data_IF_999201765719
#
_entry.id   IF_999201765719
#
_cell.length_a   1.000
_cell.length_b   1.000
_cell.length_c   1.000
_cell.angle_alpha   90.00
_cell.angle_beta   90.00
_cell.angle_gamma   90.00
#
_symmetry.space_group_name_H-M   'P 1'
#
loop_
_entity.id
_entity.type
_entity.pdbx_description
1 polymer ?
#
# COMPACT_ATOMS: atom_id res chain seq x y z
N UNK A 1 -18.17 2.23 7.18
CA UNK A 1 -16.31 2.44 6.91
C UNK A 1 -15.67 1.19 7.36
N UNK A 2 -15.51 -0.05 6.55
CA UNK A 2 -14.27 -0.82 7.34
C UNK A 2 -12.93 -0.34 7.08
N UNK A 3 -11.77 -0.73 8.12
CA UNK A 3 -11.17 -0.56 7.77
C UNK A 3 -10.37 -2.05 8.22
N UNK A 4 -9.31 -2.19 7.82
CA UNK A 4 -8.27 -3.35 7.45
C UNK A 4 -6.39 -2.94 7.60
N UNK A 5 -6.02 -3.13 8.70
CA UNK A 5 -4.21 -2.52 9.03
C UNK A 5 -3.57 -4.29 7.76
N UNK A 6 -2.94 -3.87 7.16
CA UNK A 6 -1.90 -4.47 6.52
C UNK A 6 -0.58 -4.52 5.94
N UNK A 7 0.31 -5.12 6.06
CA UNK A 7 1.95 -5.41 6.25
C UNK A 7 2.09 -4.65 4.79
N UNK A 8 2.89 -3.44 4.86
CA UNK A 8 3.21 -2.76 3.54
C UNK A 8 4.63 -2.98 3.34
N UNK A 9 5.53 -3.42 2.10
CA UNK A 9 6.93 -3.20 1.69
C UNK A 9 6.70 -2.38 0.62
N UNK A 10 7.56 -1.49 0.43
CA UNK A 10 7.98 -0.28 -0.39
C UNK A 10 9.49 -0.64 -0.73
N UNK A 11 9.14 -0.77 -2.46
CA UNK A 11 10.64 -1.14 -3.30
C UNK A 11 10.73 -0.27 -4.41
N UNK A 12 11.99 0.44 -4.90
CA UNK A 12 12.08 0.78 -6.13
C UNK A 12 11.79 0.37 -7.29
N UNK A 13 12.12 0.44 -8.21
CA UNK A 13 12.01 0.32 -9.49
C UNK A 13 12.61 1.14 -10.43
N UNK A 14 13.66 0.64 -11.69
CA UNK A 14 13.48 1.58 -12.81
C UNK A 14 12.20 1.77 -13.44
N UNK A 15 11.76 3.33 -13.75
CA UNK A 15 10.70 3.75 -14.27
C UNK A 15 10.92 3.93 -15.45
N UNK A 16 10.76 2.46 -16.03
CA UNK A 16 10.68 1.93 -17.47
C UNK A 16 9.19 1.14 -18.03
N UNK A 17 9.15 1.00 -19.62
CA UNK A 17 8.40 0.12 -19.82
C UNK A 17 8.55 -1.22 -19.19
N UNK A 18 7.27 -1.82 -18.93
CA UNK A 18 7.94 -3.40 -18.75
C UNK A 18 8.37 -3.60 -17.61
N UNK A 19 8.96 -2.69 -16.36
CA UNK A 19 9.58 -2.58 -14.94
C UNK A 19 8.62 -3.35 -14.26
N UNK A 20 7.40 -2.85 -14.13
CA UNK A 20 6.15 -3.07 -13.27
C UNK A 20 5.78 -4.59 -13.48
N UNK A 21 5.90 -5.21 -14.86
CA UNK A 21 5.19 -6.17 -14.99
C UNK A 21 5.90 -7.36 -15.03
N UNK A 22 7.77 -6.78 -15.07
CA UNK A 22 8.58 -8.22 -14.70
C UNK A 22 8.51 -8.31 -13.74
N UNK A 23 8.36 -7.45 -12.72
CA UNK A 23 8.55 -7.36 -11.35
C UNK A 23 7.18 -8.41 -10.54
N UNK A 24 5.75 -8.16 -11.19
CA UNK A 24 4.90 -8.83 -10.93
C UNK A 24 5.04 -10.14 -11.52
N UNK A 25 5.62 -10.59 -12.48
CA UNK A 25 5.72 -11.54 -13.18
C UNK A 25 6.66 -12.75 -12.45
N UNK A 26 7.77 -11.72 -12.02
CA UNK A 26 8.75 -12.68 -11.16
C UNK A 26 8.27 -12.96 -9.74
N UNK A 27 7.29 -12.50 -9.46
CA UNK A 27 6.46 -12.48 -7.99
C UNK A 27 5.55 -13.63 -8.38
N UNK A 28 4.54 -13.55 -9.18
CA UNK A 28 3.76 -14.64 -9.58
C UNK A 28 4.37 -16.12 -9.78
N UNK A 29 5.76 -16.33 -10.14
CA UNK A 29 6.32 -17.20 -10.76
C UNK A 29 7.17 -17.80 -9.56
N UNK A 30 7.04 -16.96 -8.36
CA UNK A 30 7.62 -17.32 -7.17
C UNK A 30 6.24 -17.86 -6.10
N UNK A 31 5.19 -17.88 -6.78
CA UNK A 31 3.86 -17.89 -5.89
C UNK A 31 2.87 -16.97 -5.05
N UNK A 32 3.86 -15.54 -5.61
CA UNK A 32 3.22 -14.51 -4.11
C UNK A 32 1.97 -14.34 -4.76
N UNK A 33 1.01 -14.10 -4.11
CA UNK A 33 0.04 -13.42 -3.93
C UNK A 33 -0.29 -12.03 -3.72
N UNK A 34 -1.16 -11.01 -4.22
CA UNK A 34 -0.79 -9.66 -3.58
C UNK A 34 -2.26 -9.44 -3.05
N UNK A 35 -2.32 -8.45 -1.93
CA UNK A 35 -3.68 -8.14 -1.23
C UNK A 35 -4.01 -6.66 -2.08
N UNK A 36 -2.53 -5.88 -1.94
CA UNK A 36 -2.58 -4.59 -2.87
C UNK A 36 -1.28 -4.29 -3.25
N UNK A 37 -1.50 -3.81 -4.59
CA UNK A 37 -0.15 -2.92 -5.14
C UNK A 37 -0.59 -1.52 -5.52
N UNK A 38 0.28 -0.51 -5.24
CA UNK A 38 0.30 0.90 -5.81
C UNK A 38 1.54 1.13 -6.51
N UNK A 39 1.77 1.63 -8.00
CA UNK A 39 3.45 1.99 -8.21
C UNK A 39 2.80 3.17 -8.62
N UNK A 40 4.09 4.46 -8.40
CA UNK A 40 4.06 5.52 -9.22
C UNK A 40 5.39 5.96 -9.30
N UNK A 41 5.53 6.80 -10.27
CA UNK A 41 7.03 7.29 -10.99
C UNK A 41 7.00 8.68 -9.74
N UNK A 42 8.68 7.77 -9.49
CA UNK A 42 9.19 8.92 -8.04
C UNK A 42 9.83 9.97 -8.97
N UNK A 43 10.17 10.35 -10.26
CA UNK A 43 11.57 11.04 -10.46
C UNK A 43 12.78 10.43 -10.81
N UNK A 44 13.81 10.71 -11.30
CA UNK A 44 15.33 10.57 -11.28
C UNK A 44 15.22 9.43 -12.01
N UNK A 45 14.02 8.53 -12.74
CA UNK A 45 13.98 7.85 -13.44
C UNK A 45 13.70 6.30 -12.56
N UNK A 46 13.21 6.59 -11.40
CA UNK A 46 12.60 5.76 -10.85
C UNK A 46 11.32 5.65 -10.30
N UNK A 47 10.72 4.25 -9.96
CA UNK A 47 9.57 4.46 -9.35
C UNK A 47 9.43 3.49 -8.10
N UNK A 48 8.78 4.12 -7.26
CA UNK A 48 8.51 3.15 -6.11
C UNK A 48 7.13 2.63 -6.32
N UNK A 49 6.75 1.16 -5.51
CA UNK A 49 5.77 0.14 -5.73
C UNK A 49 5.47 -0.05 -3.94
N UNK A 50 4.29 0.23 -3.83
CA UNK A 50 3.75 -0.54 -2.65
C UNK A 50 3.77 -1.91 -2.88
N UNK A 51 3.92 -2.80 -2.15
CA UNK A 51 2.76 -4.08 -2.51
C UNK A 51 3.00 -4.92 -0.73
N UNK A 52 1.66 -5.22 -0.90
CA UNK A 52 0.97 -6.48 0.51
C UNK A 52 1.29 -7.49 -0.40
N UNK A 53 1.46 -8.38 0.41
CA UNK A 53 1.79 -9.88 0.25
C UNK A 53 0.26 -10.79 0.73
N UNK A 54 -0.84 -11.64 0.41
CA UNK A 54 -1.54 -12.41 1.23
C UNK A 54 -0.81 -13.24 2.30
N UNK A 55 0.40 -13.61 2.19
CA UNK A 55 1.34 -14.36 2.70
C UNK A 55 2.71 -13.04 2.59
N UNK A 56 2.88 -12.38 4.03
CA UNK A 56 3.61 -11.46 4.05
C UNK A 56 5.48 -12.29 3.44
N UNK A 57 5.40 -13.69 4.45
CA UNK A 57 6.81 -14.22 4.53
C UNK A 57 7.31 -14.24 3.42
N UNK A 58 6.34 -15.10 2.28
CA UNK A 58 6.65 -15.19 1.00
C UNK A 58 6.61 -13.76 0.08
N UNK A 59 6.47 -13.07 0.02
CA UNK A 59 6.99 -11.54 -0.26
C UNK A 59 8.19 -11.36 0.18
N UNK A 60 8.23 -11.29 1.78
CA UNK A 60 9.76 -11.14 1.72
C UNK A 60 10.98 -12.69 1.58
N UNK A 61 10.70 -13.44 1.30
CA UNK A 61 11.51 -14.30 0.71
C UNK A 61 11.55 -13.96 -0.79
N UNK A 62 10.57 -13.48 -1.59
CA UNK A 62 10.74 -13.52 -2.89
C UNK A 62 11.67 -12.20 -3.06
N UNK A 63 11.58 -11.36 -2.31
CA UNK A 63 12.25 -9.80 -2.43
C UNK A 63 14.08 -10.23 -2.17
N UNK A 64 14.07 -10.81 -0.80
CA UNK A 64 15.54 -11.44 -0.52
C UNK A 64 15.94 -12.46 -1.52
N UNK A 65 15.39 -12.97 -2.08
CA UNK A 65 15.62 -13.91 -3.30
C UNK A 65 16.58 -13.33 -4.67
N UNK A 66 15.74 -11.85 -5.17
CA UNK A 66 15.32 -11.35 -6.15
C UNK A 66 16.13 -10.25 -6.03
N UNK A 67 17.09 -10.09 -4.96
CA UNK A 67 17.96 -9.12 -4.27
C UNK A 67 17.74 -7.72 -4.33
N UNK A 68 16.13 -7.75 -4.11
CA UNK A 68 15.47 -6.40 -3.63
C UNK A 68 15.59 -5.59 -2.59
N UNK A 69 16.02 -5.06 -2.82
CA UNK A 69 16.17 -4.12 -0.96
C UNK A 69 14.37 -3.52 -0.84
N UNK A 70 13.72 -3.68 0.17
CA UNK A 70 12.33 -3.55 0.67
C UNK A 70 12.55 -3.03 2.07
N UNK A 71 11.57 -1.85 2.11
CA UNK A 71 11.45 -0.41 3.93
C UNK A 71 10.10 -0.81 3.72
N UNK A 72 10.03 -1.59 4.91
CA UNK A 72 8.61 -1.68 5.51
C UNK A 72 7.76 -0.85 5.82
N UNK A 73 6.72 -0.64 5.86
CA UNK A 73 5.45 0.25 5.82
C UNK A 73 4.34 -0.17 6.84
N UNK A 74 3.51 0.53 7.59
CA UNK A 74 2.49 0.26 7.81
C UNK A 74 0.83 0.67 7.03
N UNK A 75 0.36 0.04 6.11
CA UNK A 75 -0.46 0.30 5.30
C UNK A 75 -2.33 -0.53 6.05
N UNK A 76 -3.44 0.70 5.53
CA UNK A 76 -4.73 0.62 5.75
C UNK A 76 -5.75 0.18 4.14
N UNK A 77 -6.50 -0.49 4.18
CA UNK A 77 -7.38 -0.71 3.37
C UNK A 77 -8.72 -0.05 4.30
N UNK A 78 -9.52 1.16 3.22
CA UNK A 78 -10.26 1.71 4.17
C UNK A 78 -11.69 1.51 3.10
N UNK A 79 -12.78 1.09 3.58
CA UNK A 79 -13.52 0.86 2.83
C UNK A 79 -15.19 1.52 2.58
N UNK A 80 -15.90 1.82 2.24
CA UNK A 80 -17.44 2.19 2.59
C UNK A 80 -18.04 2.41 1.22
N UNK A 81 -19.47 2.90 1.39
CA UNK A 81 -20.48 3.55 0.46
C UNK A 81 -19.66 4.44 -0.26
N UNK A 82 -19.52 4.84 -1.73
CA UNK A 82 -19.21 5.81 -2.26
C UNK A 82 -20.55 7.25 -2.24
N UNK A 83 -19.83 8.54 -1.65
CA UNK A 83 -20.81 9.33 -1.69
C UNK A 83 -19.42 11.12 -1.24
N UNK A 84 -20.25 11.99 -1.64
CA UNK A 84 -19.30 12.95 -1.72
C UNK A 84 -18.70 13.30 0.05
N UNK A 85 -17.51 13.40 0.00
CA UNK A 85 -16.76 13.54 1.40
C UNK A 85 -16.46 12.29 2.23
N UNK A 86 -16.90 10.96 1.48
CA UNK A 86 -16.56 9.55 2.05
C UNK A 86 -14.99 9.43 2.46
N UNK A 87 -13.91 9.67 2.04
CA UNK A 87 -12.61 9.88 1.76
C UNK A 87 -12.53 10.99 2.85
N UNK A 88 -12.76 11.79 2.85
CA UNK A 88 -12.65 13.43 4.23
C UNK A 88 -12.64 12.74 5.48
N UNK A 89 -13.84 11.86 5.47
CA UNK A 89 -14.28 11.41 6.66
C UNK A 89 -12.99 10.25 7.26
N UNK A 90 -12.66 9.48 5.96
CA UNK A 90 -12.20 8.37 6.21
C UNK A 90 -10.28 8.73 6.84
N UNK A 91 -10.07 10.15 6.22
CA UNK A 91 -8.48 10.42 6.47
C UNK A 91 -8.71 11.79 8.50
N UNK A 92 -9.86 11.49 8.66
CA UNK A 92 -9.75 13.05 9.80
C UNK A 92 -9.44 12.49 10.99
N UNK A 93 -9.52 10.84 11.10
CA UNK A 93 -8.89 11.17 12.19
C UNK A 93 -7.37 10.91 12.20
N UNK A 94 -6.69 10.55 11.10
CA UNK A 94 -5.39 10.62 10.87
C UNK A 94 -4.89 11.96 11.25
N UNK A 95 -5.27 12.88 10.32
CA UNK A 95 -5.27 14.40 10.56
C UNK A 95 -5.14 14.86 11.61
N UNK A 96 -6.62 14.63 12.71
CA UNK A 96 -6.26 15.20 13.98
C UNK A 96 -5.51 14.24 14.89
N UNK A 97 -4.79 13.32 14.44
CA UNK A 97 -3.64 12.76 15.84
C UNK A 97 -2.11 12.88 15.07
N UNK A 98 -2.41 13.93 13.91
CA UNK A 98 -1.29 14.43 13.38
C UNK A 98 -0.26 13.50 12.68
N UNK A 99 -0.72 12.39 12.06
CA UNK A 99 -0.01 11.45 11.84
C UNK A 99 -0.42 11.93 9.59
N UNK A 100 1.24 11.90 9.23
CA UNK A 100 1.43 11.99 7.70
C UNK A 100 1.11 10.60 7.15
N UNK A 101 0.60 10.62 5.77
CA UNK A 101 0.78 9.72 4.92
C UNK A 101 1.63 9.54 4.15
N UNK A 102 2.15 8.73 3.44
CA UNK A 102 3.47 8.23 3.15
C UNK A 102 3.04 8.13 1.20
N UNK A 103 1.79 7.46 1.28
CA UNK A 103 1.32 7.29 0.17
C UNK A 103 -0.07 6.81 0.48
N UNK A 104 -0.97 7.09 -1.15
CA UNK A 104 -2.48 7.37 -0.51
C UNK A 104 -2.69 6.96 -2.16
N UNK A 105 -4.03 6.12 -2.14
CA UNK A 105 -4.62 6.02 -3.37
C UNK A 105 -6.01 5.07 -3.08
N UNK A 106 -7.31 5.90 -3.78
CA UNK A 106 -8.53 5.14 -3.83
C UNK A 106 -9.32 5.45 -5.27
N UNK A 107 -10.06 4.28 -5.09
CA UNK A 107 -10.44 3.94 -6.70
C UNK A 107 -12.12 3.88 -6.01
N UNK A 108 -12.81 3.95 -6.75
CA UNK A 108 -14.11 3.74 -6.51
C UNK A 108 -14.89 2.74 -8.09
N UNK A 109 -15.72 1.87 -7.25
CA UNK A 109 -16.35 1.17 -8.27
C UNK A 109 -17.61 0.16 -7.82
N UNK A 110 -18.88 -0.11 -8.69
CA UNK A 110 -19.84 -0.64 -8.27
C UNK A 110 -20.44 0.14 -6.99
N UNK A 111 -20.20 1.77 -6.88
CA UNK A 111 -20.73 2.75 -6.13
C UNK A 111 -20.05 2.31 -4.36
N UNK A 112 -18.88 1.31 -4.52
CA UNK A 112 -18.20 1.59 -2.97
C UNK A 112 -17.02 2.05 -3.58
N UNK A 113 -16.24 2.58 -2.66
CA UNK A 113 -15.04 3.04 -2.54
C UNK A 113 -14.26 2.18 -1.81
N UNK A 114 -12.34 1.89 -2.23
CA UNK A 114 -11.56 1.64 -1.67
C UNK A 114 -10.64 2.47 -1.51
N UNK A 115 -9.86 2.59 0.09
CA UNK A 115 -8.66 3.32 -0.06
C UNK A 115 -7.22 2.55 0.55
N UNK A 116 -6.72 2.72 -0.40
CA UNK A 116 -5.08 2.29 0.28
C UNK A 116 -4.41 3.58 1.15
N UNK A 117 -4.39 3.22 1.95
CA UNK A 117 -3.55 4.80 3.13
C UNK A 117 -2.06 3.98 3.71
N UNK A 118 -0.56 4.51 3.21
CA UNK A 118 0.30 3.91 3.87
C UNK A 118 0.92 5.00 4.57
N UNK A 119 1.52 4.31 5.95
CA UNK A 119 2.25 5.26 7.22
C UNK A 119 3.56 4.75 7.34
N UNK A 120 4.37 5.71 7.50
CA UNK A 120 5.50 5.30 8.32
C UNK A 120 5.11 4.07 8.99
N UNK A 121 6.22 2.46 9.18
CA UNK A 121 5.93 1.99 10.25
C UNK A 121 5.77 2.13 11.76
N UNK A 122 6.73 3.42 12.28
CA UNK A 122 6.73 4.10 13.49
C UNK A 122 5.22 4.25 13.97
N UNK A 123 4.17 4.85 13.13
CA UNK A 123 3.16 5.53 13.44
C UNK A 123 1.88 4.26 12.87
N UNK A 124 2.19 2.87 12.58
CA UNK A 124 1.39 2.06 12.67
C UNK A 124 0.19 1.71 13.51
N UNK A 125 1.37 1.30 14.79
CA UNK A 125 0.07 1.25 16.18
C UNK A 125 -0.89 2.78 16.36
N UNK A 126 -0.13 4.29 16.25
CA UNK A 126 -1.13 5.40 16.23
C UNK A 126 -2.26 5.24 15.01
N UNK A 127 -1.80 5.19 13.96
CA UNK A 127 -2.54 5.27 12.83
C UNK A 127 -3.73 4.13 12.94
N UNK A 128 -3.49 2.85 13.37
CA UNK A 128 -4.64 1.61 13.71
C UNK A 128 -5.84 2.74 14.96
N UNK A 129 -5.37 3.00 15.53
CA UNK A 129 -6.34 2.98 16.86
C UNK A 129 -6.59 4.51 16.13
N UNK A 130 -6.44 5.61 15.23
CA UNK A 130 -6.93 6.47 14.57
C UNK A 130 -7.88 6.57 14.17
N UNK A 131 -7.87 5.44 13.22
CA UNK A 131 -8.70 4.53 12.19
C UNK A 131 -9.58 3.96 12.83
N UNK A 132 -9.74 3.52 14.10
CA UNK A 132 -10.71 2.77 14.61
C UNK A 132 -10.66 1.28 13.84
N UNK A 133 -9.35 0.53 13.55
CA UNK A 133 -9.37 -0.75 13.10
C UNK A 133 -8.58 -1.58 13.97
#
# INVERSE_FOLDING_TARGET
MGVKRINVRCLEIEDKAGSLQKLLADAALANVDFECCAAFSAGGGLGQVYLSGKNEEALKAFAAKAGISTTAAAGFIIGGEDKVGAVVEALKGLADAGISGVAGAAIVCDGQYRMLVVVDAADGDAAEKALGA
#
